data_IF_075890391888
#
_entry.id   IF_075890391888
#
_cell.length_a   1.000
_cell.length_b   1.000
_cell.length_c   1.000
_cell.angle_alpha   90.00
_cell.angle_beta   90.00
_cell.angle_gamma   90.00
#
_symmetry.space_group_name_H-M   'P 1'
#
loop_
_entity.id
_entity.type
_entity.pdbx_description
1 polymer ?
#
# COMPACT_ATOMS: atom_id res chain seq x y z
N UNK A 1 -36.70 -28.78 -77.12
CA UNK A 1 -37.45 -27.85 -76.62
C UNK A 1 -37.51 -27.89 -75.08
N UNK A 2 -37.24 -26.90 -74.30
CA UNK A 2 -36.36 -26.97 -72.95
C UNK A 2 -36.72 -27.71 -72.30
N UNK A 3 -36.28 -28.44 -71.54
CA UNK A 3 -36.06 -28.88 -69.66
C UNK A 3 -35.56 -28.14 -69.24
N UNK A 4 -36.44 -27.00 -68.13
CA UNK A 4 -35.98 -25.98 -66.86
C UNK A 4 -35.24 -26.75 -65.78
N UNK A 5 -34.10 -26.75 -65.59
CA UNK A 5 -33.47 -26.74 -64.44
C UNK A 5 -34.07 -26.21 -63.64
N UNK A 6 -34.68 -26.12 -61.97
CA UNK A 6 -35.05 -24.99 -61.15
C UNK A 6 -34.01 -25.85 -60.26
N UNK A 7 -32.98 -24.95 -60.07
CA UNK A 7 -31.89 -25.26 -59.16
C UNK A 7 -32.66 -23.88 -57.64
N UNK A 8 -33.29 -24.83 -56.66
CA UNK A 8 -33.76 -24.49 -55.51
C UNK A 8 -31.97 -24.00 -54.71
N UNK A 9 -31.72 -22.78 -54.44
CA UNK A 9 -30.97 -22.52 -53.47
C UNK A 9 -31.16 -21.91 -52.56
N UNK A 10 -31.07 -22.72 -51.26
CA UNK A 10 -31.00 -22.68 -49.73
C UNK A 10 -30.33 -21.52 -49.24
N UNK A 11 -30.88 -20.25 -49.15
CA UNK A 11 -30.47 -19.25 -48.07
C UNK A 11 -30.35 -19.45 -47.03
N UNK A 12 -29.48 -20.38 -46.55
CA UNK A 12 -29.74 -20.24 -44.38
C UNK A 12 -28.99 -18.99 -44.26
N UNK A 13 -29.93 -18.03 -43.49
CA UNK A 13 -29.85 -17.18 -42.70
C UNK A 13 -29.28 -17.39 -41.64
N UNK A 14 -28.11 -17.77 -41.26
CA UNK A 14 -27.07 -17.62 -39.92
C UNK A 14 -27.89 -16.32 -39.31
N UNK A 15 -28.31 -16.07 -38.29
CA UNK A 15 -28.82 -14.76 -37.68
C UNK A 15 -27.78 -15.10 -36.37
N UNK A 16 -26.63 -14.30 -36.47
CA UNK A 16 -25.47 -14.13 -35.41
C UNK A 16 -26.42 -13.54 -34.49
N UNK A 17 -26.91 -13.73 -33.11
CA UNK A 17 -27.70 -13.07 -32.19
C UNK A 17 -26.11 -13.22 -31.69
N UNK A 18 -25.75 -11.53 -31.82
CA UNK A 18 -24.89 -11.09 -30.62
C UNK A 18 -25.65 -10.83 -29.54
N UNK A 19 -25.28 -12.12 -28.49
CA UNK A 19 -25.44 -11.70 -27.04
C UNK A 19 -24.90 -10.93 -26.08
N UNK A 20 -24.96 -9.32 -26.40
CA UNK A 20 -23.95 -8.79 -25.90
C UNK A 20 -24.37 -9.16 -24.46
N UNK A 21 -23.13 -10.33 -23.65
CA UNK A 21 -22.54 -9.52 -22.40
C UNK A 21 -23.02 -8.60 -22.29
N UNK A 22 -23.92 -7.99 -20.94
CA UNK A 22 -24.16 -6.95 -20.32
C UNK A 22 -23.24 -7.14 -19.31
N UNK A 23 -22.21 -6.74 -19.04
CA UNK A 23 -21.02 -6.41 -18.30
C UNK A 23 -22.28 -5.91 -16.94
N UNK A 24 -22.99 -6.32 -16.32
CA UNK A 24 -23.60 -5.79 -15.06
C UNK A 24 -22.75 -4.87 -14.47
N UNK A 25 -23.07 -3.84 -14.61
CA UNK A 25 -23.47 -2.38 -13.63
C UNK A 25 -23.27 -2.47 -12.47
N UNK A 26 -21.99 -2.67 -12.04
CA UNK A 26 -21.64 -2.42 -10.57
C UNK A 26 -22.18 -1.35 -9.79
N UNK A 27 -23.25 -1.56 -9.08
CA UNK A 27 -23.97 -0.57 -9.06
C UNK A 27 -23.93 -0.15 -7.24
N UNK A 28 -23.52 0.27 -6.65
CA UNK A 28 -23.10 0.37 -5.36
C UNK A 28 -24.35 0.86 -4.84
N UNK A 29 -24.73 0.94 -2.98
CA UNK A 29 -25.82 1.60 -2.40
C UNK A 29 -25.16 2.71 -1.64
N UNK A 30 -23.90 2.96 -1.74
CA UNK A 30 -22.85 3.94 -1.10
C UNK A 30 -23.25 5.28 -2.04
N UNK A 31 -22.95 6.44 -1.48
CA UNK A 31 -23.24 7.87 -2.05
C UNK A 31 -21.57 7.94 -2.90
N UNK A 32 -20.16 7.61 -2.35
CA UNK A 32 -18.89 7.78 -2.52
C UNK A 32 -18.42 6.61 -2.54
N UNK A 33 -17.21 6.27 -3.20
CA UNK A 33 -16.83 4.76 -3.55
C UNK A 33 -15.47 4.87 -4.23
N UNK A 34 -14.37 3.86 -3.93
CA UNK A 34 -13.06 4.31 -4.98
C UNK A 34 -12.55 2.95 -4.79
N UNK A 35 -12.37 2.47 -6.07
CA UNK A 35 -11.11 1.26 -6.19
C UNK A 35 -9.94 1.04 -5.84
N UNK A 36 -8.70 1.45 -5.80
CA UNK A 36 -7.43 1.76 -6.08
C UNK A 36 -6.62 0.75 -5.93
N UNK A 37 -5.69 0.11 -7.20
CA UNK A 37 -4.37 -0.38 -6.61
C UNK A 37 -3.47 0.36 -5.56
N UNK A 38 -3.14 -0.57 -4.50
CA UNK A 38 -2.23 0.18 -3.53
C UNK A 38 -0.58 0.36 -4.02
N UNK A 39 -0.27 0.01 -4.67
CA UNK A 39 1.23 -0.16 -5.28
C UNK A 39 1.40 1.47 -6.42
N UNK A 40 0.54 1.08 -7.63
CA UNK A 40 0.25 2.33 -8.54
C UNK A 40 -0.47 3.50 -7.99
N UNK A 41 -1.36 3.21 -7.03
CA UNK A 41 -1.91 4.29 -6.61
C UNK A 41 -3.37 4.64 -8.33
N UNK A 42 -3.45 3.66 -9.05
CA UNK A 42 -4.13 3.67 -10.16
C UNK A 42 -5.74 3.58 -9.83
N UNK A 43 -6.35 4.29 -10.17
CA UNK A 43 -8.10 4.37 -9.75
C UNK A 43 -8.50 3.21 -10.84
N UNK A 44 -9.51 2.15 -10.09
CA UNK A 44 -9.95 1.14 -11.31
C UNK A 44 -11.32 0.93 -11.22
N UNK A 45 -11.90 1.80 -9.97
CA UNK A 45 -13.35 2.45 -10.18
C UNK A 45 -13.39 3.82 -9.58
N UNK A 46 -14.76 4.82 -9.63
CA UNK A 46 -14.66 5.63 -9.08
C UNK A 46 -15.98 5.86 -9.06
N UNK A 47 -16.58 5.96 -7.55
CA UNK A 47 -18.52 7.04 -7.86
C UNK A 47 -17.82 8.09 -7.29
N UNK A 48 -18.11 9.12 -7.36
CA UNK A 48 -18.53 10.48 -6.39
C UNK A 48 -17.19 10.45 -5.54
N UNK A 49 -16.19 9.77 -6.24
CA UNK A 49 -14.94 9.96 -5.49
C UNK A 49 -13.75 11.30 -4.67
N UNK A 50 -14.48 12.57 -4.95
CA UNK A 50 -13.92 13.48 -4.44
C UNK A 50 -15.25 14.62 -4.06
N UNK A 51 -16.56 13.64 -3.63
CA UNK A 51 -17.44 14.74 -3.29
C UNK A 51 -16.68 14.69 -1.44
N UNK A 52 -16.97 16.07 -1.41
CA UNK A 52 -16.68 16.43 0.11
C UNK A 52 -17.59 15.66 1.12
N UNK A 53 -16.76 15.51 2.45
CA UNK A 53 -17.78 15.05 3.44
C UNK A 53 -16.98 14.48 4.77
N UNK A 54 -17.59 14.67 5.97
CA UNK A 54 -17.23 14.36 7.00
C UNK A 54 -16.41 12.88 7.08
N UNK A 55 -15.09 12.99 7.53
CA UNK A 55 -14.12 11.50 7.73
C UNK A 55 -15.14 10.89 8.68
N UNK A 56 -15.16 10.98 9.69
CA UNK A 56 -15.93 9.85 11.12
C UNK A 56 -14.22 9.37 11.82
N UNK A 57 -14.42 8.61 11.95
CA UNK A 57 -13.39 7.53 12.23
C UNK A 57 -12.61 6.86 11.37
N UNK A 58 -12.06 6.92 10.34
CA UNK A 58 -11.52 6.87 8.91
C UNK A 58 -10.69 7.73 9.00
N UNK A 59 -10.38 9.14 9.62
CA UNK A 59 -9.42 9.76 9.84
C UNK A 59 -8.27 9.51 10.61
N UNK A 60 -8.42 8.33 11.76
CA UNK A 60 -7.50 7.49 12.18
C UNK A 60 -6.59 6.70 11.36
N UNK A 61 -6.64 6.60 10.05
CA UNK A 61 -5.66 6.08 9.00
C UNK A 61 -4.74 6.86 9.03
N UNK A 62 -4.57 8.53 8.85
CA UNK A 62 -3.65 9.18 8.77
C UNK A 62 -3.37 9.11 10.01
N UNK A 63 -3.71 9.00 11.37
CA UNK A 63 -2.83 8.86 12.79
C UNK A 63 -2.10 7.64 12.77
N UNK A 64 -2.47 6.92 12.54
CA UNK A 64 -1.87 5.42 12.28
C UNK A 64 -0.87 5.43 11.05
N UNK A 65 -0.82 6.08 9.98
CA UNK A 65 -0.20 6.60 9.12
C UNK A 65 0.92 7.43 9.39
N UNK A 66 0.90 8.37 10.38
CA UNK A 66 1.91 9.06 11.11
C UNK A 66 3.16 8.65 12.22
N UNK A 67 2.05 7.05 12.98
CA UNK A 67 2.52 6.59 13.87
C UNK A 67 3.54 5.55 12.90
N UNK A 68 3.36 5.12 12.23
CA UNK A 68 4.04 4.36 11.44
C UNK A 68 5.27 4.73 11.07
N UNK A 69 5.19 6.45 10.43
CA UNK A 69 6.27 7.53 9.93
C UNK A 69 7.25 7.34 11.15
N UNK A 70 6.70 8.12 12.26
CA UNK A 70 7.78 8.08 13.71
C UNK A 70 8.26 6.91 13.66
N UNK A 71 7.99 5.49 13.66
CA UNK A 71 8.81 4.47 14.04
C UNK A 71 9.45 3.91 12.87
N UNK A 72 9.08 4.13 11.57
CA UNK A 72 10.05 3.97 10.78
C UNK A 72 11.28 4.68 10.81
N UNK A 73 11.11 5.73 10.87
CA UNK A 73 12.14 6.95 10.69
C UNK A 73 12.98 7.20 11.94
N UNK A 74 12.41 5.98 12.91
CA UNK A 74 13.18 5.51 14.32
C UNK A 74 12.75 6.84 15.45
N UNK A 75 12.05 7.71 15.28
CA UNK A 75 11.36 8.58 16.31
C UNK A 75 11.30 8.00 17.68
N UNK A 76 10.15 6.73 17.99
CA UNK A 76 9.84 6.52 19.13
C UNK A 76 9.35 4.98 18.33
N UNK A 77 9.42 4.06 19.54
CA UNK A 77 9.49 2.43 19.27
C UNK A 77 7.76 1.56 19.43
N UNK A 78 7.48 0.68 19.61
CA UNK A 78 6.27 0.42 19.93
C UNK A 78 6.29 -0.13 21.28
N UNK A 79 7.69 -0.20 21.68
CA UNK A 79 7.41 -0.71 23.33
C UNK A 79 7.94 1.11 24.14
N UNK A 80 7.50 1.86 23.63
CA UNK A 80 7.49 3.30 24.25
C UNK A 80 6.22 3.47 25.02
N UNK A 81 6.79 3.96 26.32
CA UNK A 81 5.50 4.45 27.32
C UNK A 81 5.25 6.01 27.21
N UNK A 82 3.89 5.43 26.45
CA UNK A 82 3.25 7.24 26.48
C UNK A 82 2.34 7.16 28.10
N UNK A 83 2.33 8.69 28.44
CA UNK A 83 1.50 9.11 29.49
C UNK A 83 0.18 9.45 29.10
N UNK A 84 -0.21 9.31 29.76
CA UNK A 84 -1.73 9.86 29.40
C UNK A 84 -2.32 11.20 29.97
N UNK A 85 -2.54 11.53 29.23
CA UNK A 85 -2.67 13.85 29.24
C UNK A 85 -4.17 13.92 29.64
N UNK A 86 -4.36 14.55 30.67
CA UNK A 86 -5.83 15.02 31.12
C UNK A 86 -6.76 15.30 29.56
N UNK A 87 -6.47 15.46 28.87
CA UNK A 87 -6.99 15.62 27.49
C UNK A 87 -7.49 14.73 25.98
N UNK A 88 -6.26 13.78 26.74
CA UNK A 88 -6.51 12.39 26.01
C UNK A 88 -7.65 11.51 26.56
N UNK A 89 -7.98 11.56 27.91
CA UNK A 89 -8.54 10.43 28.66
C UNK A 89 -10.01 11.54 29.02
N UNK A 90 -10.73 12.65 28.23
CA UNK A 90 -11.58 13.32 28.34
C UNK A 90 -12.01 13.39 26.94
N UNK A 91 -11.50 12.78 26.04
CA UNK A 91 -12.09 12.46 24.90
C UNK A 91 -13.65 11.84 25.25
N UNK A 92 -14.19 12.15 24.13
CA UNK A 92 -15.83 11.36 23.89
C UNK A 92 -15.88 10.08 23.21
N UNK A 93 -16.84 8.95 22.74
CA UNK A 93 -16.87 8.39 21.75
C UNK A 93 -16.51 7.00 22.05
N UNK A 94 -15.81 6.39 21.39
CA UNK A 94 -15.41 5.46 21.43
C UNK A 94 -14.21 5.58 21.86
N UNK A 95 -14.14 4.57 23.27
CA UNK A 95 -12.84 5.07 24.03
C UNK A 95 -11.86 3.38 24.72
N UNK A 96 -10.77 3.29 25.08
CA UNK A 96 -10.19 2.47 26.09
C UNK A 96 -10.31 3.18 27.21
N UNK A 97 -10.89 3.97 27.80
CA UNK A 97 -10.95 4.51 29.58
C UNK A 97 -9.89 4.65 30.10
N UNK A 98 -8.87 5.45 29.75
CA UNK A 98 -7.77 5.18 30.10
C UNK A 98 -7.89 6.93 30.80
N UNK A 99 -6.99 6.72 31.97
CA UNK A 99 -7.00 7.73 33.28
C UNK A 99 -5.80 8.84 32.99
N UNK A 100 -6.00 9.24 33.30
CA UNK A 100 -4.60 10.94 33.52
C UNK A 100 -3.79 10.29 34.13
N UNK A 101 -2.30 10.75 33.81
CA UNK A 101 -0.96 9.34 34.29
C UNK A 101 -0.81 8.21 34.05
N UNK A 102 -2.16 7.68 33.53
CA UNK A 102 -2.00 6.48 32.85
C UNK A 102 -0.75 6.23 32.31
N UNK A 103 0.07 5.20 32.32
CA UNK A 103 0.75 4.70 31.38
C UNK A 103 0.92 3.56 30.33
N UNK A 104 0.74 3.72 29.38
CA UNK A 104 0.75 2.45 28.20
C UNK A 104 1.65 2.32 27.01
N UNK A 105 1.79 1.61 26.15
CA UNK A 105 2.65 1.13 25.26
C UNK A 105 2.02 1.73 24.02
N UNK A 106 3.04 2.29 23.23
CA UNK A 106 2.67 2.78 21.50
C UNK A 106 1.69 1.78 21.29
N UNK A 107 2.17 0.40 21.07
CA UNK A 107 1.52 -0.99 20.85
C UNK A 107 0.09 -1.14 20.98
N UNK A 108 -0.01 -0.87 23.02
CA UNK A 108 -1.52 -0.73 23.06
C UNK A 108 -2.37 0.16 22.87
N UNK A 109 -1.90 1.48 22.58
CA UNK A 109 -2.55 2.41 22.12
C UNK A 109 -2.91 2.32 20.82
N UNK A 110 -2.01 2.01 20.04
CA UNK A 110 -2.33 1.45 18.79
C UNK A 110 -3.51 -0.03 18.23
N UNK A 111 -3.10 -0.53 19.40
CA UNK A 111 -4.23 -1.91 19.31
C UNK A 111 -6.04 -0.86 19.30
N UNK A 112 -5.75 -0.31 20.53
CA UNK A 112 -6.79 0.88 20.33
C UNK A 112 -7.62 1.77 19.11
N UNK A 113 -6.50 1.90 18.95
CA UNK A 113 -7.01 2.95 17.63
C UNK A 113 -7.44 1.93 16.50
N UNK A 114 -6.68 0.90 16.04
CA UNK A 114 -6.60 -0.15 14.94
C UNK A 114 -7.89 -1.03 15.18
N UNK A 115 -8.11 -1.70 16.51
CA UNK A 115 -9.11 -2.57 16.66
C UNK A 115 -10.25 -1.49 17.17
N UNK A 116 -10.06 -1.03 18.49
CA UNK A 116 -11.66 -0.97 19.17
C UNK A 116 -11.99 0.74 18.11
N UNK A 117 -11.49 1.23 17.85
CA UNK A 117 -11.41 2.36 17.02
C UNK A 117 -11.43 3.99 18.13
N UNK A 118 -10.47 3.33 19.33
CA UNK A 118 -10.59 4.04 20.67
C UNK A 118 -9.96 5.56 19.97
N UNK A 119 -10.80 6.82 20.99
CA UNK A 119 -10.36 7.98 20.59
C UNK A 119 -9.48 8.76 21.38
N UNK A 120 -9.48 8.37 22.56
CA UNK A 120 -8.37 8.75 23.48
C UNK A 120 -7.54 7.95 23.29
N UNK A 121 -6.98 6.59 22.58
CA UNK A 121 -5.64 6.18 22.12
C UNK A 121 -5.30 7.05 21.33
N UNK A 122 -6.07 7.40 20.28
CA UNK A 122 -5.57 8.22 19.02
C UNK A 122 -5.01 9.31 19.53
N UNK A 123 -5.90 10.33 20.15
CA UNK A 123 -5.15 11.39 20.75
C UNK A 123 -4.17 11.34 21.23
N UNK A 124 -3.59 10.26 22.88
CA UNK A 124 -2.65 10.38 23.52
C UNK A 124 -1.49 10.00 22.35
N UNK A 125 -1.32 9.34 21.18
CA UNK A 125 -0.57 8.77 20.53
C UNK A 125 -0.39 9.94 19.44
N UNK A 126 -1.52 11.14 18.97
CA UNK A 126 -0.86 12.19 18.31
C UNK A 126 -0.07 13.35 19.27
N UNK A 127 -0.64 13.55 20.58
CA UNK A 127 0.45 14.03 21.63
C UNK A 127 1.54 13.55 22.00
N UNK A 128 1.67 12.09 22.22
CA UNK A 128 3.37 11.65 22.67
C UNK A 128 4.06 12.04 20.83
N UNK A 129 4.04 12.10 19.67
CA UNK A 129 4.48 12.44 18.73
C UNK A 129 4.95 14.00 18.29
N UNK A 130 3.69 14.78 18.91
CA UNK A 130 3.88 16.21 18.04
C UNK A 130 3.84 17.14 19.54
N UNK A 131 4.00 16.74 20.70
CA UNK A 131 3.75 17.01 22.04
C UNK A 131 2.67 17.72 22.53
N UNK A 132 1.37 17.79 21.25
CA UNK A 132 0.47 18.44 21.44
C UNK A 132 -0.40 17.65 20.38
N UNK A 133 -2.46 17.73 20.69
CA UNK A 133 -3.21 17.52 19.24
C UNK A 133 -2.69 18.66 18.81
N UNK A 134 -3.02 19.63 18.86
CA UNK A 134 -2.56 21.53 17.38
C UNK A 134 -1.49 20.92 16.57
N UNK A 135 -0.67 20.74 17.39
CA UNK A 135 0.37 20.28 16.88
C UNK A 135 0.49 18.93 16.01
N UNK A 136 -0.22 17.91 16.47
CA UNK A 136 -0.29 16.67 15.51
C UNK A 136 -1.26 17.16 14.47
N UNK A 137 -2.62 17.48 14.48
CA UNK A 137 -2.95 18.44 13.73
C UNK A 137 -2.76 19.17 12.54
N UNK A 138 -1.33 19.87 13.05
CA UNK A 138 -0.67 20.62 11.75
C UNK A 138 0.05 19.36 11.17
N UNK A 139 0.16 18.77 11.64
CA UNK A 139 1.11 17.24 10.76
C UNK A 139 0.33 16.93 10.11
N UNK A 140 -0.92 16.17 10.40
CA UNK A 140 -1.70 15.65 10.02
C UNK A 140 -2.44 16.10 8.32
N UNK A 141 -2.71 17.43 8.92
CA UNK A 141 -2.42 18.83 7.27
C UNK A 141 -1.40 18.21 6.60
N UNK A 142 -0.55 18.86 7.21
CA UNK A 142 0.91 18.85 6.28
C UNK A 142 1.32 17.35 5.28
N UNK A 143 1.00 15.84 5.98
CA UNK A 143 0.92 15.07 5.58
C UNK A 143 -0.38 14.80 4.50
N UNK A 144 -1.26 15.12 4.39
CA UNK A 144 -2.61 15.83 3.18
C UNK A 144 -1.68 15.98 2.71
N UNK A 145 -1.08 17.29 2.67
CA UNK A 145 -0.67 18.12 1.95
C UNK A 145 0.16 17.71 0.74
N UNK A 146 1.50 16.72 1.67
CA UNK A 146 2.28 16.26 1.02
C UNK A 146 2.24 14.77 0.01
N UNK A 147 0.63 14.51 0.06
CA UNK A 147 0.18 13.42 -0.04
C UNK A 147 -0.62 13.06 -1.54
N UNK A 148 -0.95 15.24 -1.74
CA UNK A 148 -2.37 15.56 -2.82
C UNK A 148 -3.47 15.67 -2.33
N UNK A 149 -3.78 15.51 -1.44
CA UNK A 149 -5.05 15.23 -0.78
C UNK A 149 -5.47 16.42 -0.34
N UNK A 150 -6.09 16.72 -1.90
CA UNK A 150 -6.68 18.57 -2.61
C UNK A 150 -8.05 19.10 -1.50
N UNK A 151 -8.90 17.95 -0.87
CA UNK A 151 -10.38 18.05 -0.55
C UNK A 151 -10.38 17.71 0.87
N UNK A 152 -9.07 17.25 1.67
CA UNK A 152 -9.06 17.23 3.08
C UNK A 152 -8.62 18.33 3.77
N UNK A 153 -9.25 18.56 5.33
CA UNK A 153 -8.79 19.01 5.98
C UNK A 153 -8.95 18.23 7.60
N UNK A 154 -7.93 17.87 8.14
CA UNK A 154 -7.91 17.55 9.61
C UNK A 154 -8.50 18.51 10.56
N UNK A 155 -9.15 18.32 11.87
CA UNK A 155 -9.43 18.86 12.72
C UNK A 155 -8.87 18.11 14.20
N UNK A 156 -8.77 17.26 14.14
CA UNK A 156 -8.38 16.10 15.62
C UNK A 156 -7.96 15.04 14.86
N UNK A 157 -7.24 14.07 15.47
CA UNK A 157 -6.09 13.22 15.58
C UNK A 157 -7.64 12.02 15.39
N UNK A 158 -8.92 12.19 15.82
CA UNK A 158 -9.96 10.93 16.18
C UNK A 158 -10.94 10.60 14.91
N UNK A 159 -11.26 11.80 14.51
CA UNK A 159 -12.27 11.79 13.70
C UNK A 159 -13.99 12.25 14.25
N UNK A 160 -13.52 12.71 15.50
CA UNK A 160 -14.97 13.52 16.31
C UNK A 160 -15.29 14.74 15.46
N UNK A 161 -16.79 14.99 15.07
CA UNK A 161 -17.89 15.96 14.90
C UNK A 161 -16.75 17.26 14.69
N UNK A 162 -16.10 17.82 13.89
CA UNK A 162 -15.89 19.09 14.17
C UNK A 162 -16.42 20.08 12.57
N UNK A 163 -16.19 21.24 12.96
CA UNK A 163 -16.91 22.29 11.90
C UNK A 163 -15.52 22.22 10.84
N UNK A 164 -15.51 21.99 9.75
CA UNK A 164 -14.51 21.86 8.65
C UNK A 164 -13.40 20.50 8.50
N UNK A 165 -13.65 19.51 9.25
CA UNK A 165 -13.17 18.62 9.18
C UNK A 165 -13.94 17.47 8.47
N UNK A 166 -13.20 17.94 6.81
CA UNK A 166 -13.54 17.47 6.02
C UNK A 166 -12.85 16.13 5.21
N UNK A 167 -13.14 15.14 4.06
CA UNK A 167 -12.62 14.71 3.05
C UNK A 167 -12.84 13.82 2.00
N UNK A 168 -12.30 12.98 1.05
CA UNK A 168 -12.89 12.97 0.35
C UNK A 168 -12.15 11.38 0.03
N UNK A 169 -13.35 10.44 -0.61
CA UNK A 169 -12.99 9.00 -0.83
C UNK A 169 -11.51 8.47 -1.50
N UNK A 170 -11.30 9.72 -2.73
CA UNK A 170 -9.97 9.67 -3.03
C UNK A 170 -9.18 10.12 -2.13
N UNK A 171 -9.11 11.06 -1.53
CA UNK A 171 -8.15 11.36 -0.52
C UNK A 171 -7.62 10.43 0.72
N UNK A 172 -8.86 9.83 0.93
CA UNK A 172 -8.54 8.47 2.18
C UNK A 172 -8.19 7.38 1.07
N UNK A 173 -7.90 7.21 -0.21
CA UNK A 173 -7.41 6.11 -0.35
C UNK A 173 -5.80 6.48 -0.85
N UNK A 174 -5.36 7.98 -0.97
CA UNK A 174 -4.35 8.28 -1.02
C UNK A 174 -3.36 8.15 0.27
N UNK A 175 -4.04 8.54 1.38
CA UNK A 175 -3.05 7.84 2.76
C UNK A 175 -3.53 6.67 2.75
N UNK A 176 -4.14 5.70 2.90
CA UNK A 176 -4.22 4.65 2.63
C UNK A 176 -3.37 4.05 1.95
N UNK A 177 -3.36 3.77 0.59
CA UNK A 177 -1.81 3.74 0.09
C UNK A 177 -0.74 3.66 0.75
N UNK A 178 -0.07 5.06 1.28
CA UNK A 178 0.63 5.01 1.83
C UNK A 178 0.96 4.47 2.71
N UNK A 179 -0.19 4.16 3.86
CA UNK A 179 -0.21 3.36 5.24
C UNK A 179 0.18 2.01 4.65
N UNK A 180 -0.37 1.40 3.74
CA UNK A 180 -0.28 0.15 3.48
C UNK A 180 1.35 0.29 2.88
N UNK A 181 2.29 0.77 2.51
CA UNK A 181 3.59 0.57 2.64
C UNK A 181 4.53 -0.10 3.93
N UNK A 182 4.11 0.23 4.72
CA UNK A 182 4.11 0.00 6.19
C UNK A 182 3.23 -1.68 6.40
N UNK A 183 4.29 -2.76 5.74
CA UNK A 183 3.71 -4.20 6.24
C UNK A 183 3.08 -4.47 7.69
N UNK A 184 3.97 -3.41 9.14
CA UNK A 184 3.65 -3.91 10.44
C UNK A 184 2.33 -3.24 10.75
N UNK A 185 1.40 -2.55 9.60
CA UNK A 185 0.09 -1.91 10.07
C UNK A 185 -0.96 -3.02 10.26
N UNK A 186 -0.47 -4.31 9.08
CA UNK A 186 -1.72 -4.67 9.32
C UNK A 186 -1.54 -6.31 10.49
N UNK A 187 -0.60 -5.72 11.28
CA UNK A 187 -0.70 -6.93 12.77
C UNK A 187 -1.82 -6.31 13.14
N UNK A 188 -1.78 -4.74 12.98
CA UNK A 188 -3.08 -4.15 14.16
C UNK A 188 -4.27 -3.93 13.31
N UNK A 189 -4.03 -4.00 12.40
CA UNK A 189 -5.84 -3.80 11.31
C UNK A 189 -6.32 -5.21 11.33
N UNK A 190 -5.28 -6.31 11.22
CA UNK A 190 -5.96 -7.71 10.91
C UNK A 190 -6.42 -8.32 12.16
N UNK A 191 -6.29 -7.79 13.18
CA UNK A 191 -6.73 -8.17 14.90
C UNK A 191 -8.14 -8.58 14.96
N UNK A 192 -8.31 -9.47 14.80
CA UNK A 192 -10.00 -9.58 15.28
C UNK A 192 -10.28 -9.08 16.87
N UNK A 193 -9.38 -9.61 18.08
CA UNK A 193 -9.61 -9.47 19.28
C UNK A 193 -8.19 -9.46 20.05
N UNK A 194 -8.07 -8.79 21.06
CA UNK A 194 -6.91 -8.62 21.34
C UNK A 194 -7.46 -7.89 23.28
N UNK A 195 -6.46 -8.45 24.32
CA UNK A 195 -6.39 -7.99 25.39
C UNK A 195 -5.40 -6.95 25.63
N UNK A 196 -6.19 -5.58 25.90
CA UNK A 196 -4.78 -4.49 26.66
C UNK A 196 -5.46 -4.26 27.71
N UNK A 197 -4.30 -4.08 28.46
CA UNK A 197 -4.56 -3.71 29.79
C UNK A 197 -4.56 -2.07 29.93
N UNK A 198 -5.31 -1.39 30.96
CA UNK A 198 -5.53 -0.05 31.42
C UNK A 198 -5.47 -0.11 32.91
N UNK A 199 -5.83 1.63 33.09
CA UNK A 199 -5.94 1.64 34.36
C UNK A 199 -4.68 1.72 35.40
N UNK A 200 -4.56 2.40 36.12
CA UNK A 200 -3.41 2.66 37.28
C UNK A 200 -2.80 1.21 37.74
N UNK A 201 -1.24 1.34 37.63
CA UNK A 201 -1.00 -0.13 37.70
C UNK A 201 -1.39 -1.21 36.95
N UNK A 202 -2.01 -0.89 35.50
CA UNK A 202 -2.38 -2.52 34.67
C UNK A 202 -3.21 -3.05 35.42
N UNK A 203 -4.30 -2.98 36.19
CA UNK A 203 -5.15 -3.53 36.92
C UNK A 203 -6.38 -4.04 36.39
N UNK A 204 -6.69 -3.22 34.92
CA UNK A 204 -7.95 -3.14 33.89
C UNK A 204 -7.62 -4.37 33.08
N UNK A 205 -7.67 -5.48 32.72
CA UNK A 205 -8.02 -6.11 31.28
C UNK A 205 -9.26 -5.46 30.29
N UNK A 206 -8.81 -4.77 29.50
CA UNK A 206 -10.23 -5.24 28.35
C UNK A 206 -9.99 -5.48 27.17
N UNK A 207 -10.81 -6.59 27.08
CA UNK A 207 -10.62 -7.20 25.35
C UNK A 207 -11.15 -6.66 24.75
N UNK A 208 -10.47 -6.04 23.55
CA UNK A 208 -11.11 -5.18 22.14
C UNK A 208 -11.92 -5.96 21.38
N UNK A 209 -12.68 -5.47 20.30
CA UNK A 209 -12.87 -6.18 19.19
C UNK A 209 -12.87 -5.10 18.26
N UNK A 210 -12.52 -5.99 17.26
CA UNK A 210 -12.31 -4.91 15.98
C UNK A 210 -13.83 -4.70 15.02
N UNK A 211 -13.75 -3.29 14.84
CA UNK A 211 -14.99 -2.69 14.18
C UNK A 211 -14.93 -3.40 12.47
N UNK A 212 -14.16 -3.81 11.70
CA UNK A 212 -14.61 -4.14 10.97
C UNK A 212 -14.50 -5.62 10.86
N UNK A 213 -15.99 -5.72 10.85
CA UNK A 213 -16.66 -7.26 10.68
C UNK A 213 -16.03 -7.75 9.26
N UNK A 214 -15.51 -7.60 8.18
CA UNK A 214 -14.91 -7.95 7.04
C UNK A 214 -13.91 -9.09 7.43
N UNK A 215 -13.26 -8.81 8.30
CA UNK A 215 -11.91 -9.85 8.40
C UNK A 215 -12.69 -10.98 9.01
N UNK A 216 -13.90 -11.26 9.54
CA UNK A 216 -14.47 -12.97 9.38
C UNK A 216 -14.89 -13.14 8.42
N UNK A 217 -15.72 -12.31 7.36
CA UNK A 217 -16.07 -12.84 6.06
C UNK A 217 -15.00 -13.25 4.86
N UNK A 218 -13.45 -12.85 5.23
CA UNK A 218 -12.72 -12.98 4.25
C UNK A 218 -11.59 -12.77 5.03
N UNK A 219 -10.71 -13.37 4.94
CA UNK A 219 -8.98 -14.09 5.53
C UNK A 219 -8.18 -13.08 4.63
N UNK A 220 -8.82 -12.69 3.38
CA UNK A 220 -7.61 -11.99 2.78
C UNK A 220 -7.71 -10.77 2.79
N UNK A 221 -8.63 -10.34 3.40
CA UNK A 221 -8.95 -8.99 4.10
C UNK A 221 -8.03 -8.28 5.47
N UNK A 222 -7.30 -7.37 5.59
CA UNK A 222 -6.38 -7.21 6.69
C UNK A 222 -6.54 -5.92 7.44
N UNK A 223 -7.88 -5.05 6.86
CA UNK A 223 -7.88 -3.58 7.38
C UNK A 223 -8.62 -2.76 6.54
N UNK A 224 -8.85 -1.27 6.54
CA UNK A 224 -7.97 -0.73 7.76
C UNK A 224 -8.91 0.08 9.01
N UNK A 225 -9.80 0.46 8.41
CA UNK A 225 -10.29 1.29 9.38
C UNK A 225 -11.45 1.51 8.92
N UNK A 226 -12.83 1.85 9.94
CA UNK A 226 -14.13 1.82 9.52
C UNK A 226 -14.48 3.19 10.51
N UNK A 227 -15.59 3.98 10.04
CA UNK A 227 -16.07 5.53 10.40
C UNK A 227 -17.90 4.82 10.47
N UNK A 228 -18.04 5.79 11.74
CA UNK A 228 -19.60 6.28 12.12
C UNK A 228 -20.05 7.32 12.39
N UNK A 229 -20.60 8.22 12.12
CA UNK A 229 -21.31 9.51 12.41
C UNK A 229 -22.31 9.98 12.20
N UNK A 230 -23.24 10.44 12.97
CA UNK A 230 -24.36 10.52 12.60
C UNK A 230 -24.44 11.31 10.41
N UNK A 231 -23.57 12.48 10.78
CA UNK A 231 -23.09 13.52 9.26
C UNK A 231 -22.51 12.74 8.43
N UNK A 232 -21.58 11.72 8.58
CA UNK A 232 -20.61 11.01 7.48
C UNK A 232 -21.36 9.95 7.31
N UNK A 233 -22.81 8.92 7.40
CA UNK A 233 -22.87 7.33 7.63
C UNK A 233 -22.26 6.65 8.25
N UNK A 234 -21.79 5.66 7.16
CA UNK A 234 -21.00 4.54 7.43
C UNK A 234 -20.33 4.04 6.48
N UNK A 235 -18.87 5.22 7.06
CA UNK A 235 -17.32 4.65 5.59
C UNK A 235 -16.56 3.54 6.40
N UNK A 236 -15.79 3.34 5.39
CA UNK A 236 -14.65 2.51 5.73
C UNK A 236 -13.87 2.36 4.56
N UNK A 237 -12.32 2.83 5.01
CA UNK A 237 -11.05 2.02 4.33
C UNK A 237 -10.88 1.00 4.42
N UNK A 238 -11.14 -0.15 3.03
CA UNK A 238 -10.73 -1.55 3.32
C UNK A 238 -9.72 -2.14 2.64
N UNK A 239 -8.98 -2.93 2.69
CA UNK A 239 -7.84 -3.35 1.86
C UNK A 239 -7.69 -5.13 1.73
N UNK A 240 -7.37 -5.45 0.82
CA UNK A 240 -6.81 -7.15 0.63
C UNK A 240 -5.79 -7.26 -0.01
N UNK A 241 -4.95 -8.03 0.02
CA UNK A 241 -4.13 -8.87 -0.91
C UNK A 241 -4.44 -9.89 -1.32
N UNK A 242 -4.20 -10.25 -2.17
CA UNK A 242 -4.04 -11.71 -3.22
C UNK A 242 -2.63 -11.57 -4.04
N UNK A 243 -1.91 -12.21 -3.83
CA UNK A 243 -0.78 -12.64 -4.20
C UNK A 243 -0.24 -11.37 -4.71
N UNK A 244 0.42 -10.65 -5.92
CA UNK A 244 1.30 -9.43 -5.92
C UNK A 244 0.03 -8.23 -6.34
N UNK A 245 -1.06 -8.45 -5.96
CA UNK A 245 -2.25 -7.38 -6.09
C UNK A 245 -2.46 -7.08 -4.90
N UNK A 246 -2.61 -5.65 -4.43
CA UNK A 246 -3.32 -5.11 -2.66
C UNK A 246 -4.46 -4.36 -3.49
N UNK A 247 -5.26 -4.50 -2.76
CA UNK A 247 -6.55 -3.53 -3.58
C UNK A 247 -7.05 -2.71 -2.17
N UNK A 248 -7.21 -1.48 -2.01
CA UNK A 248 -8.11 -0.74 -1.53
C UNK A 248 -9.19 -0.27 -2.01
N UNK A 249 -10.49 -0.47 -1.12
CA UNK A 249 -11.36 0.32 -1.10
C UNK A 249 -12.17 0.87 -0.47
N UNK A 250 -12.38 2.05 -0.92
CA UNK A 250 -13.18 3.38 -0.01
C UNK A 250 -14.17 3.14 -0.04
N UNK A 251 -15.37 3.17 0.93
CA UNK A 251 -16.62 4.02 0.91
C UNK A 251 -16.85 4.62 2.16
N UNK A 252 -17.69 5.65 1.52
CA UNK A 252 -18.48 6.75 2.77
C UNK A 252 -19.58 6.96 2.19
N UNK A 253 -20.53 7.32 3.54
CA UNK A 253 -21.58 7.65 3.40
C UNK A 253 -22.77 6.63 2.95
N UNK A 254 -22.31 4.96 3.17
CA UNK A 254 -23.30 4.26 3.29
C UNK A 254 -24.36 4.40 4.00
N UNK A 255 -25.71 4.15 3.90
CA UNK A 255 -27.00 3.63 4.03
C UNK A 255 -26.71 3.00 6.09
N UNK A 256 -26.35 2.07 5.26
CA UNK A 256 -25.99 0.92 6.91
C UNK A 256 -24.81 0.23 6.70
N UNK A 257 -24.55 -0.17 7.58
CA UNK A 257 -22.83 -1.15 7.62
C UNK A 257 -23.49 -2.39 6.80
N UNK A 258 -23.96 -3.01 6.75
CA UNK A 258 -24.30 -4.23 6.11
C UNK A 258 -24.12 -3.91 4.51
N UNK A 259 -24.70 -2.73 3.95
CA UNK A 259 -24.50 -2.06 2.70
C UNK A 259 -23.30 -1.59 2.77
N UNK A 260 -22.88 -0.78 3.16
CA UNK A 260 -21.30 -0.47 3.21
C UNK A 260 -20.33 -2.10 3.11
N UNK A 261 -20.81 -3.02 3.97
CA UNK A 261 -19.96 -3.99 4.12
C UNK A 261 -20.02 -5.09 2.01
N UNK A 262 -20.97 -4.94 1.75
CA UNK A 262 -21.71 -5.70 0.80
C UNK A 262 -20.88 -4.72 -0.40
N UNK A 263 -21.16 -3.20 -0.38
CA UNK A 263 -20.35 -2.84 -2.05
C UNK A 263 -18.86 -2.97 -1.63
N UNK A 264 -18.13 -2.80 -0.15
CA UNK A 264 -16.45 -3.21 -0.05
C UNK A 264 -16.58 -4.47 -1.19
N UNK A 265 -17.17 -5.45 -0.77
CA UNK A 265 -16.77 -6.72 -1.33
C UNK A 265 -17.23 -6.79 -3.02
N UNK A 266 -18.37 -6.28 -3.09
CA UNK A 266 -18.44 -5.55 -4.84
C UNK A 266 -17.24 -5.53 -5.43
N UNK A 267 -16.54 -4.01 -4.63
CA UNK A 267 -15.73 -3.29 -4.92
C UNK A 267 -14.36 -4.49 -5.38
N UNK A 268 -14.11 -4.82 -4.30
CA UNK A 268 -13.01 -6.29 -4.39
C UNK A 268 -13.17 -6.86 -4.77
N UNK A 269 -14.08 -7.74 -5.32
CA UNK A 269 -14.53 -8.81 -6.11
C UNK A 269 -13.94 -8.61 -7.74
N UNK A 270 -14.75 -7.11 -7.87
CA UNK A 270 -14.67 -6.57 -9.32
C UNK A 270 -12.99 -6.45 -9.36
N UNK A 271 -12.33 -5.86 -8.67
CA UNK A 271 -10.88 -5.81 -9.16
C UNK A 271 -10.22 -7.04 -8.83
N UNK A 272 -10.55 -8.19 -8.16
CA UNK A 272 -9.42 -9.39 -8.15
C UNK A 272 -10.04 -10.16 -9.58
N UNK A 273 -11.35 -9.57 -10.03
CA UNK A 273 -12.01 -10.51 -10.97
C UNK A 273 -11.38 -9.95 -12.43
N UNK A 274 -11.14 -8.74 -12.41
CA UNK A 274 -10.75 -8.14 -13.51
C UNK A 274 -9.52 -7.85 -13.84
N UNK A 275 -8.61 -7.62 -12.82
CA UNK A 275 -7.14 -7.22 -12.62
C UNK A 275 -6.18 -7.97 -12.23
N UNK A 276 -5.12 -8.03 -12.32
CA UNK A 276 -3.83 -8.74 -11.78
C UNK A 276 -2.61 -7.67 -11.45
N UNK A 277 -1.64 -7.83 -10.50
CA UNK A 277 -0.61 -7.20 -10.33
C UNK A 277 0.36 -7.86 -10.73
N UNK A 278 1.86 -7.21 -12.09
CA UNK A 278 2.44 -8.13 -12.22
C UNK A 278 3.92 -7.56 -11.93
N UNK A 279 4.98 -7.70 -11.58
CA UNK A 279 6.26 -7.14 -11.14
C UNK A 279 6.72 -8.06 -12.34
N UNK A 280 7.22 -6.95 -12.72
CA UNK A 280 8.92 -6.90 -14.19
C UNK A 280 10.12 -7.17 -13.55
N UNK A 281 9.88 -6.23 -12.07
CA UNK A 281 11.34 -6.34 -11.62
C UNK A 281 11.13 -5.96 -9.92
N UNK A 282 11.65 -6.51 -9.30
CA UNK A 282 11.54 -6.97 -7.90
C UNK A 282 12.94 -5.60 -7.38
N UNK A 283 12.81 -5.08 -6.71
CA UNK A 283 14.49 -4.44 -5.83
C UNK A 283 15.11 -5.32 -5.68
N UNK A 284 16.09 -5.72 -5.77
CA UNK A 284 17.31 -6.90 -5.50
C UNK A 284 17.09 -8.13 -5.94
N UNK A 285 16.20 -7.60 -7.38
CA UNK A 285 16.67 -8.74 -8.26
C UNK A 285 18.41 -9.24 -8.56
N UNK A 286 18.63 -9.89 -9.34
CA UNK A 286 19.64 -10.43 -9.85
C UNK A 286 19.73 -10.00 -10.90
N UNK A 287 20.07 -8.81 -11.85
CA UNK A 287 20.40 -8.04 -13.26
C UNK A 287 21.08 -9.09 -14.34
N UNK A 288 22.66 -8.90 -13.37
CA UNK A 288 23.74 -9.04 -13.96
C UNK A 288 25.03 -9.70 -13.20
N UNK A 289 26.19 -10.27 -13.30
CA UNK A 289 26.83 -10.15 -13.24
C UNK A 289 27.95 -9.41 -14.13
N UNK A 290 29.08 -8.85 -13.58
CA UNK A 290 29.80 -7.67 -13.72
C UNK A 290 31.24 -7.54 -13.58
N UNK A 291 32.14 -8.05 -15.04
CA UNK A 291 33.05 -8.05 -14.19
C UNK A 291 34.18 -7.03 -13.28
N UNK A 292 34.81 -7.21 -12.74
CA UNK A 292 35.41 -5.96 -11.95
C UNK A 292 37.14 -6.15 -12.30
N UNK A 293 37.24 -4.57 -12.98
CA UNK A 293 38.72 -4.70 -12.83
C UNK A 293 39.83 -4.27 -11.80
N UNK A 294 40.58 -4.62 -11.42
CA UNK A 294 41.78 -4.36 -10.44
C UNK A 294 41.18 -4.67 -8.96
N UNK A 295 39.75 -5.00 -8.73
CA UNK A 295 38.81 -5.60 -7.71
C UNK A 295 39.82 -6.90 -7.04
N UNK A 296 39.40 -6.65 -5.52
CA UNK A 296 39.62 -8.19 -5.03
C UNK A 296 39.36 -9.42 -5.43
N UNK A 297 37.53 -9.33 -6.04
CA UNK A 297 36.90 -10.04 -6.78
C UNK A 297 37.06 -9.92 -8.20
N UNK A 298 36.97 -11.10 -9.00
CA UNK A 298 36.46 -10.10 -10.63
C UNK A 298 34.91 -9.69 -11.03
N UNK A 299 34.42 -10.04 -10.55
CA UNK A 299 32.90 -9.69 -10.69
C UNK A 299 32.21 -9.28 -9.53
N UNK A 300 31.23 -8.83 -10.14
CA UNK A 300 29.88 -8.24 -8.45
C UNK A 300 28.94 -8.35 -9.21
N UNK A 301 27.80 -8.98 -8.32
CA UNK A 301 26.31 -8.98 -8.97
C UNK A 301 26.02 -7.93 -8.85
N UNK A 302 25.50 -7.27 -9.76
CA UNK A 302 24.67 -6.03 -9.93
C UNK A 302 22.94 -6.18 -9.98
N UNK A 303 22.48 -5.66 -9.23
CA UNK A 303 21.12 -6.03 -9.02
C UNK A 303 19.87 -4.88 -8.80
N UNK A 304 18.76 -4.78 -9.22
CA UNK A 304 18.02 -3.84 -9.38
C UNK A 304 17.27 -2.73 -8.04
N UNK A 305 17.88 -1.81 -8.18
CA UNK A 305 17.36 -0.64 -6.41
C UNK A 305 16.12 -0.65 -6.41
N UNK A 306 15.04 -0.76 -7.22
CA UNK A 306 13.38 -0.82 -7.09
C UNK A 306 12.82 -1.75 -7.92
N UNK A 307 11.54 -1.26 -7.52
CA UNK A 307 10.36 -2.53 -8.36
C UNK A 307 10.19 -1.24 -9.69
N UNK A 308 9.40 -2.51 -10.86
CA UNK A 308 8.38 -2.35 -11.61
C UNK A 308 8.04 -2.93 -11.82
N UNK A 309 6.22 -2.22 -11.57
CA UNK A 309 5.16 -2.72 -11.34
C UNK A 309 4.15 -2.27 -11.95
N UNK A 310 3.41 -3.28 -12.32
CA UNK A 310 2.09 -2.56 -13.16
C UNK A 310 0.84 -3.21 -12.71
N UNK A 311 -0.37 -2.99 -13.31
CA UNK A 311 -1.53 -3.45 -12.84
C UNK A 311 -2.37 -3.80 -14.03
N UNK A 312 -2.56 -4.74 -14.37
CA UNK A 312 -3.03 -5.24 -16.24
C UNK A 312 -4.69 -5.62 -15.84
N UNK A 313 -5.50 -5.69 -16.78
CA UNK A 313 -6.85 -6.53 -17.41
C UNK A 313 -6.05 -7.94 -17.17
N UNK A 314 -6.97 -8.19 -16.61
CA UNK A 314 -7.01 -10.42 -16.82
C UNK A 314 -6.88 -10.81 -18.22
N UNK A 315 -6.17 -11.56 -18.70
CA UNK A 315 -6.34 -11.74 -20.32
C UNK A 315 -5.93 -10.80 -21.40
N UNK A 316 -5.41 -9.60 -20.55
CA UNK A 316 -4.80 -8.57 -21.91
C UNK A 316 -3.28 -9.17 -21.99
N UNK A 317 -2.88 -8.94 -23.42
CA UNK A 317 -1.38 -9.43 -24.03
C UNK A 317 -0.71 -8.20 -23.28
N UNK A 318 0.48 -9.25 -22.79
CA UNK A 318 1.35 -8.20 -22.16
C UNK A 318 2.46 -8.34 -23.69
N UNK A 319 3.24 -7.16 -23.94
CA UNK A 319 4.03 -7.07 -24.64
C UNK A 319 4.94 -5.66 -24.50
N UNK A 320 5.32 -6.01 -22.83
CA UNK A 320 6.29 -5.55 -22.12
C UNK A 320 7.78 -6.19 -22.89
N UNK A 321 8.47 -5.24 -22.67
CA UNK A 321 9.93 -4.85 -23.25
C UNK A 321 10.95 -4.67 -22.23
N UNK A 322 12.11 -5.49 -21.67
CA UNK A 322 12.92 -4.65 -20.63
C UNK A 322 14.01 -4.74 -21.56
N UNK A 323 14.79 -3.90 -21.25
CA UNK A 323 15.93 -2.99 -21.89
C UNK A 323 16.88 -2.94 -20.78
N UNK A 324 18.03 -3.68 -20.79
CA UNK A 324 18.86 -3.82 -19.54
C UNK A 324 20.35 -2.95 -20.12
N UNK A 325 21.06 -2.09 -19.59
CA UNK A 325 21.79 -1.26 -19.45
C UNK A 325 23.29 -1.01 -18.88
N UNK A 326 23.98 -1.91 -19.00
CA UNK A 326 24.95 -2.66 -18.12
C UNK A 326 26.50 -2.74 -18.41
N UNK A 327 27.38 -1.75 -18.15
CA UNK A 327 29.17 -2.21 -18.92
C UNK A 327 29.33 -3.60 -18.53
N UNK A 328 29.89 -4.19 -19.70
CA UNK A 328 30.50 -5.91 -19.24
C UNK A 328 31.50 -5.48 -18.68
N UNK A 329 32.75 -4.33 -18.03
CA UNK A 329 33.68 -4.26 -17.12
C UNK A 329 33.18 -3.06 -16.19
N UNK A 330 34.29 -2.65 -15.12
CA UNK A 330 34.22 -1.43 -14.11
C UNK A 330 35.23 -1.54 -13.17
N UNK A 331 35.89 -0.52 -12.86
CA UNK A 331 36.73 -0.62 -12.40
C UNK A 331 36.82 -0.60 -10.71
N UNK A 332 37.33 -1.52 -10.02
CA UNK A 332 37.55 -1.25 -8.46
C UNK A 332 38.30 0.46 -7.87
N UNK A 333 37.84 1.06 -6.97
CA UNK A 333 36.51 0.68 -5.90
C UNK A 333 35.09 0.67 -6.46
N UNK A 334 34.65 -0.28 -5.86
CA UNK A 334 33.05 -0.22 -5.90
C UNK A 334 32.28 -0.06 -4.46
N UNK A 335 31.26 0.23 -4.04
CA UNK A 335 30.88 0.47 -3.42
C UNK A 335 29.03 -0.55 -3.07
N UNK A 336 29.02 -0.60 -2.08
CA UNK A 336 27.05 -1.17 -2.46
C UNK A 336 26.66 -0.10 -2.64
N UNK A 337 25.58 0.01 -3.21
CA UNK A 337 24.93 1.06 -3.98
C UNK A 337 25.10 1.69 -5.08
N UNK A 338 26.55 1.30 -5.52
CA UNK A 338 27.09 2.03 -6.88
C UNK A 338 25.64 2.02 -7.95
N UNK A 339 25.55 2.76 -8.60
CA UNK A 339 25.11 2.68 -9.84
C UNK A 339 26.17 2.08 -11.24
N UNK A 340 25.80 1.10 -11.41
CA UNK A 340 26.43 0.56 -12.24
C UNK A 340 25.63 0.28 -13.40
N UNK A 341 24.54 0.64 -13.75
CA UNK A 341 23.56 0.69 -15.04
C UNK A 341 22.39 1.06 -14.91
N UNK A 342 21.29 0.96 -16.16
CA UNK A 342 19.83 1.15 -16.04
C UNK A 342 19.20 0.08 -16.82
N UNK A 343 17.66 0.27 -16.03
CA UNK A 343 16.85 -0.71 -16.79
C UNK A 343 15.54 -0.17 -17.16
N UNK A 344 15.11 -0.03 -18.18
CA UNK A 344 13.98 0.17 -18.77
C UNK A 344 13.06 -0.77 -19.17
N UNK A 345 11.78 -0.85 -18.33
CA UNK A 345 10.85 -1.34 -19.10
C UNK A 345 9.77 -0.77 -20.08
N UNK A 346 9.44 -0.89 -20.96
CA UNK A 346 8.44 -0.46 -21.89
C UNK A 346 7.59 -1.18 -22.18
N UNK A 347 6.33 -0.82 -22.45
CA UNK A 347 5.41 -1.61 -23.24
C UNK A 347 4.32 -1.13 -23.20
N UNK A 348 3.58 -1.38 -24.70
CA UNK A 348 3.01 -1.01 -25.77
C UNK A 348 3.60 0.35 -26.51
N UNK A 349 5.01 0.89 -26.48
CA UNK A 349 5.61 1.52 -27.06
C UNK A 349 5.63 2.51 -25.83
N UNK A 350 4.95 2.77 -24.96
CA UNK A 350 5.61 3.69 -23.76
C UNK A 350 6.31 3.22 -22.53
N UNK A 351 7.13 4.01 -22.16
CA UNK A 351 7.61 3.57 -20.67
C UNK A 351 6.83 3.32 -19.31
N UNK A 352 7.13 2.43 -18.77
CA UNK A 352 6.62 1.79 -17.67
C UNK A 352 7.14 2.08 -16.78
N UNK A 353 8.35 1.91 -16.56
CA UNK A 353 9.53 2.62 -15.53
C UNK A 353 10.62 2.52 -15.75
N UNK A 354 11.47 2.59 -15.15
CA UNK A 354 12.87 3.08 -15.04
C UNK A 354 13.63 2.88 -13.41
N UNK A 355 14.94 1.90 -13.74
CA UNK A 355 15.06 1.75 -12.19
C UNK A 355 16.91 1.72 -12.46
N UNK A 356 17.68 1.65 -11.44
CA UNK A 356 18.88 1.92 -11.56
C UNK A 356 19.82 0.50 -10.94
N UNK A 357 20.56 -0.32 -11.46
CA UNK A 357 21.19 -1.26 -11.62
C UNK A 357 22.18 -1.32 -10.58
N UNK A 358 22.68 -1.49 -9.53
CA UNK A 358 23.50 -0.70 -8.24
C UNK A 358 24.22 -2.45 -7.86
N UNK A 359 25.31 -1.96 -7.61
CA UNK A 359 26.15 -3.31 -6.95
C UNK A 359 25.89 -3.15 -5.40
N UNK A 360 25.37 -5.02 -5.42
CA UNK A 360 24.90 -5.64 -4.39
C UNK A 360 26.46 -5.62 -3.19
N UNK A 361 27.15 -5.45 -3.56
CA UNK A 361 28.73 -5.48 -1.91
C UNK A 361 29.70 -4.91 -2.73
N UNK A 362 30.56 -4.54 -1.55
CA UNK A 362 31.32 -3.78 -1.76
C UNK A 362 32.91 -4.54 -2.44
N UNK A 363 33.70 -4.07 -3.21
CA UNK A 363 34.71 -4.50 -4.08
C UNK A 363 35.91 -3.24 -3.63
N UNK A 364 36.35 -3.21 -2.89
CA UNK A 364 37.98 -2.89 -2.86
C UNK A 364 39.24 -3.25 -3.68
N UNK A 365 39.93 -1.84 -4.04
CA UNK A 365 40.91 -2.33 -5.05
C UNK A 365 41.91 -3.27 -4.52
N UNK A 366 42.44 -4.07 -5.04
CA UNK A 366 43.37 -5.48 -5.47
C UNK A 366 44.61 -5.01 -4.89
N UNK A 367 44.99 -5.89 -3.60
CA UNK A 367 46.63 -5.15 -3.41
C UNK A 367 47.47 -5.87 -4.86
N UNK A 368 48.81 -4.96 -4.83
CA UNK A 368 49.40 -4.60 -5.83
C UNK A 368 50.23 -5.93 -6.38
N UNK A 369 50.67 -7.38 -5.59
CA UNK A 369 50.52 -7.91 -5.04
C UNK A 369 50.02 -9.12 -5.49
N UNK A 370 48.86 -9.43 -5.26
CA UNK A 370 47.91 -9.86 -6.07
C UNK A 370 47.74 -9.95 -7.47
N UNK A 371 47.51 -8.27 -7.94
CA UNK A 371 47.49 -7.75 -9.09
C UNK A 371 48.71 -8.57 -10.45
N UNK A 372 50.09 -8.55 -9.65
CA UNK A 372 50.99 -9.28 -10.69
C UNK A 372 51.06 -10.84 -10.84
N UNK A 373 50.53 -11.22 -9.61
CA UNK A 373 49.93 -12.76 -9.33
C UNK A 373 48.97 -13.47 -10.48
N UNK A 374 48.04 -12.69 -10.63
CA UNK A 374 46.96 -12.97 -11.40
C UNK A 374 47.14 -12.80 -13.06
N UNK A 375 47.85 -11.46 -13.17
CA UNK A 375 48.80 -11.08 -14.80
C UNK A 375 49.82 -12.34 -15.34
N UNK A 376 50.34 -13.05 -14.09
CA UNK A 376 51.09 -14.25 -14.64
C UNK A 376 50.33 -15.08 -14.62
N UNK A 377 49.29 -15.66 -14.12
CA UNK A 377 48.79 -16.84 -14.17
C UNK A 377 47.78 -17.08 -15.23
N UNK A 378 47.66 -15.23 -15.82
CA UNK A 378 46.57 -15.36 -16.86
C UNK A 378 48.01 -15.33 -18.36
N UNK A 379 48.90 -14.70 -18.12
CA UNK A 379 49.90 -14.76 -19.02
C UNK A 379 50.10 -17.20 -19.54
N UNK A 380 50.35 -17.27 -18.09
CA UNK A 380 50.77 -18.84 -18.53
C UNK A 380 49.76 -19.17 -19.11
N UNK A 381 48.26 -19.20 -18.58
CA UNK A 381 46.97 -20.07 -19.30
C UNK A 381 47.70 -19.75 -20.45
N UNK A 382 47.14 -18.14 -21.04
CA UNK A 382 47.17 -18.33 -22.32
C UNK A 382 48.44 -19.01 -23.64
N UNK A 383 49.68 -19.62 -23.08
CA UNK A 383 50.69 -20.77 -23.04
C UNK A 383 50.42 -21.66 -23.21
N UNK A 384 49.13 -22.60 -22.54
CA UNK A 384 48.61 -24.04 -22.75
C UNK A 384 47.73 -24.23 -23.47
N UNK A 385 47.72 -23.99 -24.67
CA UNK A 385 46.84 -24.54 -25.88
C UNK A 385 47.95 -25.33 -26.54
N UNK A 386 48.11 -27.08 -26.69
CA UNK A 386 48.72 -27.34 -27.19
C UNK A 386 47.62 -28.06 -27.36
#
# INVERSE_FOLDING_TARGET
>A
MFKKTVIVFILSVFLFFNIGICASTMTLKSECAVLVDAKSGKVLFAQNENKVSPPASVTKVMTMLLVMKAIDEGKITLDDEVTISEYASKMGGTQLFIEPGEKLTVRDLLYGVSVESANDAATALGEYIAGSNDAFVAMMNDEAKRLGMKNTVFKNANGLPEDGHVTTAYDIALMSCELAKYDQIFTFTKTWMVDVKVGMNDEITRTLANTNKLLVKDKAIDGLKTGYTTDALYCISATKKQGDLRLIAVIMRAPSADERSSDVLSLLNYGFANYEGKYYVKKGDKVADVNVNRGHTTSIEAVADSDIYDITAKGAKDNAEIKIDVPKKINAPIKTGDVLGTMTVTKDGAELGKCNITAKTDIAKTSIFKYIGRTVKSFFKVNTVK
#
